data_IF_850882819363
#
_entry.id   IF_850882819363
#
_cell.length_a   1.000
_cell.length_b   1.000
_cell.length_c   1.000
_cell.angle_alpha   90.00
_cell.angle_beta   90.00
_cell.angle_gamma   90.00
#
_symmetry.space_group_name_H-M   'P 1'
#
loop_
_entity.id
_entity.type
_entity.pdbx_description
1 polymer ?
#
# COMPACT_ATOMS: atom_id res chain seq x y z
N UNK A 1 12.45 -1.19 -4.32
CA UNK A 1 13.38 -1.24 -3.17
C UNK A 1 13.76 -3.29 -2.61
N UNK A 2 14.94 -3.06 -2.69
CA UNK A 2 15.79 -4.42 -2.36
C UNK A 2 15.72 -4.50 -1.10
N UNK A 3 14.96 -5.65 0.00
CA UNK A 3 15.61 -5.60 1.22
C UNK A 3 16.91 -6.93 1.11
N UNK A 4 17.39 -6.95 1.69
CA UNK A 4 19.09 -7.62 1.91
C UNK A 4 19.15 -8.17 3.20
N UNK A 5 19.10 -9.43 3.19
CA UNK A 5 19.71 -10.00 4.43
C UNK A 5 20.85 -11.29 3.81
N UNK A 6 21.46 -11.44 5.39
CA UNK A 6 22.78 -12.19 4.69
C UNK A 6 23.21 -12.23 3.26
N UNK A 7 23.59 -10.91 2.81
CA UNK A 7 23.72 -10.53 1.38
C UNK A 7 23.48 -11.24 0.04
N UNK A 8 22.27 -11.31 0.66
CA UNK A 8 21.15 -11.89 -0.52
C UNK A 8 19.90 -10.70 -0.47
N UNK A 9 19.56 -11.15 -1.40
CA UNK A 9 17.98 -10.24 -1.82
C UNK A 9 17.02 -11.20 -1.73
N UNK A 10 15.54 -10.95 -1.94
CA UNK A 10 14.06 -11.62 -1.88
C UNK A 10 14.71 -13.29 -3.02
N UNK A 11 14.38 -14.03 -2.89
CA UNK A 11 14.67 -15.32 -3.11
C UNK A 11 15.76 -16.15 -3.98
N UNK A 12 16.81 -14.88 -2.39
CA UNK A 12 18.23 -16.12 -2.69
C UNK A 12 18.82 -15.40 -3.75
N UNK A 13 18.46 -14.40 -4.42
CA UNK A 13 19.49 -13.60 -5.61
C UNK A 13 20.77 -12.90 -4.67
N UNK A 14 22.10 -12.80 -5.01
CA UNK A 14 22.83 -12.23 -4.51
C UNK A 14 23.12 -10.88 -4.10
N UNK A 15 22.80 -9.84 -3.31
CA UNK A 15 23.35 -8.47 -2.83
C UNK A 15 24.01 -7.76 -4.00
N UNK A 16 24.67 -8.34 -4.80
CA UNK A 16 26.06 -8.20 -5.73
C UNK A 16 25.34 -7.73 -6.87
N UNK A 17 23.82 -8.23 -7.30
CA UNK A 17 23.22 -8.14 -8.29
C UNK A 17 22.85 -6.82 -8.71
N UNK A 18 22.81 -5.94 -7.31
CA UNK A 18 22.29 -4.37 -7.17
C UNK A 18 23.52 -3.35 -7.56
N UNK A 19 23.80 -2.98 -8.50
CA UNK A 19 25.13 -2.16 -8.75
C UNK A 19 24.71 -0.62 -9.24
N UNK A 20 25.69 -0.04 -9.48
CA UNK A 20 25.58 1.75 -10.04
C UNK A 20 24.41 1.78 -11.47
N UNK A 21 25.10 0.57 -11.97
CA UNK A 21 24.02 0.42 -13.43
C UNK A 21 22.85 -0.20 -13.22
N UNK A 22 21.98 -0.48 -11.90
CA UNK A 22 20.81 -1.17 -11.80
C UNK A 22 21.31 -2.36 -11.06
N UNK A 23 19.55 -3.31 -11.15
CA UNK A 23 19.38 -4.24 -10.77
C UNK A 23 19.62 -5.53 -11.80
N UNK A 24 20.94 -5.97 -11.84
CA UNK A 24 20.28 -7.69 -13.14
C UNK A 24 18.94 -8.53 -12.87
N UNK A 25 19.01 -8.63 -11.18
CA UNK A 25 17.41 -9.47 -10.53
C UNK A 25 16.30 -8.51 -9.79
N UNK A 26 15.13 -8.68 -9.71
CA UNK A 26 14.29 -8.04 -9.52
C UNK A 26 13.99 -6.87 -9.78
N UNK A 27 14.68 -5.96 -10.82
CA UNK A 27 14.60 -4.83 -11.14
C UNK A 27 13.20 -4.79 -11.27
N UNK A 28 12.59 -3.19 -11.24
CA UNK A 28 11.29 -2.80 -11.04
C UNK A 28 10.49 -2.62 -13.32
N UNK A 29 11.91 -2.25 -13.62
CA UNK A 29 11.75 -2.14 -14.90
C UNK A 29 11.33 -3.90 -15.93
N UNK A 30 11.18 -4.93 -14.97
CA UNK A 30 10.51 -6.14 -15.23
C UNK A 30 9.01 -6.19 -15.53
N UNK A 31 8.23 -5.22 -14.72
CA UNK A 31 6.68 -5.12 -14.43
C UNK A 31 6.47 -3.78 -15.41
N UNK A 32 7.05 -3.06 -15.83
CA UNK A 32 6.85 -1.97 -16.43
C UNK A 32 5.40 -1.97 -17.80
N UNK A 33 5.56 -3.00 -18.19
CA UNK A 33 4.20 -3.55 -19.07
C UNK A 33 2.90 -4.28 -18.47
N UNK A 34 3.44 -4.78 -17.10
CA UNK A 34 2.92 -5.74 -16.90
C UNK A 34 1.74 -5.32 -15.41
N UNK A 35 2.18 -4.12 -14.91
CA UNK A 35 1.56 -3.30 -13.77
C UNK A 35 0.51 -2.56 -14.26
N UNK A 36 -0.75 -3.73 -15.13
CA UNK A 36 -1.95 -3.10 -15.45
C UNK A 36 -3.02 -3.57 -15.40
N UNK A 37 -3.91 -3.28 -14.46
CA UNK A 37 -5.22 -3.74 -13.88
C UNK A 37 -6.35 -2.54 -13.38
N UNK A 38 -7.56 -2.71 -12.59
CA UNK A 38 -8.21 -2.41 -12.17
C UNK A 38 -7.64 -1.61 -11.21
N UNK A 39 -7.77 -0.11 -11.10
CA UNK A 39 -7.84 0.61 -9.48
C UNK A 39 -9.25 1.02 -9.00
N UNK A 40 -9.42 0.03 -7.25
CA UNK A 40 -10.32 0.57 -6.62
C UNK A 40 -10.07 0.79 -5.56
N UNK A 41 -10.85 1.96 -5.24
CA UNK A 41 -10.22 3.35 -4.01
C UNK A 41 -11.33 2.96 -2.98
N UNK A 42 -10.50 2.77 -1.80
CA UNK A 42 -11.52 2.52 -0.43
C UNK A 42 -11.03 3.71 0.38
N UNK A 43 -12.06 4.75 -0.14
CA UNK A 43 -12.11 6.18 0.66
C UNK A 43 -12.41 6.06 1.84
N UNK A 44 -11.11 5.26 2.96
CA UNK A 44 -11.79 5.09 4.27
C UNK A 44 -12.05 6.38 5.32
N UNK A 45 -11.53 7.54 5.12
CA UNK A 45 -11.56 9.16 5.61
C UNK A 45 -12.99 9.30 5.21
N UNK A 46 -13.54 9.70 4.32
CA UNK A 46 -14.58 9.79 3.92
C UNK A 46 -15.91 8.84 4.15
N UNK A 47 -15.24 7.25 4.73
CA UNK A 47 -16.09 6.54 5.06
C UNK A 47 -16.46 6.78 6.73
N UNK A 48 -15.25 7.15 7.17
CA UNK A 48 -15.44 7.01 8.64
C UNK A 48 -16.12 8.77 9.05
N UNK A 49 -16.50 9.50 8.10
CA UNK A 49 -16.82 10.80 8.00
C UNK A 49 -15.29 12.34 8.57
N UNK A 50 -14.58 12.07 8.10
CA UNK A 50 -13.54 12.73 8.57
C UNK A 50 -12.10 12.78 7.25
N UNK A 51 -12.09 13.96 7.14
CA UNK A 51 -11.00 14.78 5.98
C UNK A 51 -9.88 13.82 6.08
N UNK A 52 -9.37 13.49 7.05
CA UNK A 52 -7.76 12.51 7.68
C UNK A 52 -8.37 11.95 8.99
N UNK A 53 -7.83 10.74 8.82
CA UNK A 53 -7.82 9.67 9.86
C UNK A 53 -6.36 10.16 10.90
N UNK A 54 -6.64 9.84 12.00
CA UNK A 54 -5.94 9.99 13.09
C UNK A 54 -4.62 9.42 12.78
N UNK A 55 -3.76 10.12 13.28
CA UNK A 55 -1.96 9.20 13.26
C UNK A 55 -1.99 7.65 14.34
N UNK A 56 -1.88 7.56 13.93
CA UNK A 56 -1.90 5.54 14.09
C UNK A 56 -2.84 5.13 13.76
N UNK A 57 -4.02 5.16 13.26
CA UNK A 57 -5.07 4.80 12.96
C UNK A 57 -5.27 3.43 12.34
N UNK A 58 -5.56 2.00 12.85
CA UNK A 58 -5.39 0.90 12.29
C UNK A 58 -6.21 0.61 11.46
N UNK A 59 -6.30 0.68 9.98
CA UNK A 59 -7.27 0.25 9.34
C UNK A 59 -7.43 -1.33 9.38
N UNK A 60 -8.66 -1.30 9.65
CA UNK A 60 -8.65 -3.18 10.16
C UNK A 60 -9.54 -3.64 8.71
N UNK A 61 -9.95 -5.04 8.50
CA UNK A 61 -10.59 -5.89 7.32
C UNK A 61 -11.94 -5.07 7.70
N UNK A 62 -12.50 -5.35 8.88
CA UNK A 62 -14.09 -4.72 8.59
C UNK A 62 -14.22 -3.24 8.04
N UNK A 63 -13.00 -2.55 8.19
CA UNK A 63 -13.03 -1.27 7.61
C UNK A 63 -13.24 -1.10 6.37
N UNK A 64 -12.54 -2.10 5.61
CA UNK A 64 -11.93 -2.09 4.19
C UNK A 64 -13.58 -3.06 3.65
N UNK A 65 -14.10 -3.64 3.98
CA UNK A 65 -15.40 -4.42 3.67
C UNK A 65 -16.22 -3.38 4.00
N UNK A 66 -16.47 -3.34 4.55
CA UNK A 66 -17.92 -1.53 5.50
C UNK A 66 -17.42 -0.60 4.03
N UNK A 67 -16.66 -0.16 3.90
CA UNK A 67 -16.38 0.79 3.27
C UNK A 67 -16.31 0.43 1.48
N UNK A 68 -15.63 -0.43 1.08
CA UNK A 68 -16.11 -1.18 -0.27
C UNK A 68 -17.84 -1.50 -0.17
N UNK A 69 -18.73 -2.18 0.59
CA UNK A 69 -19.80 -2.18 0.86
C UNK A 69 -20.90 -0.96 0.70
N UNK A 70 -20.22 0.01 1.61
CA UNK A 70 -21.35 1.91 0.99
C UNK A 70 -21.11 2.26 0.26
N UNK A 71 -19.62 1.89 -0.59
CA UNK A 71 -19.09 2.98 -1.85
C UNK A 71 -19.89 1.82 -2.64
N UNK A 72 -20.49 0.87 -2.68
CA UNK A 72 -20.84 -0.14 -4.39
C UNK A 72 -19.82 -0.36 -4.47
N UNK A 73 -18.75 -0.87 -4.19
CA UNK A 73 -17.68 -1.56 -5.02
C UNK A 73 -17.30 -2.70 -4.19
N UNK A 74 -16.78 -3.69 -5.57
CA UNK A 74 -16.61 -5.12 -5.47
C UNK A 74 -15.19 -5.41 -5.46
N UNK A 75 -14.34 -5.52 -4.85
CA UNK A 75 -12.99 -6.40 -5.17
C UNK A 75 -12.71 -7.47 -5.59
N UNK A 76 -12.01 -7.28 -6.43
CA UNK A 76 -11.91 -8.38 -7.14
C UNK A 76 -10.42 -8.82 -7.49
N UNK A 77 -10.36 -10.16 -7.54
CA UNK A 77 -8.74 -10.69 -7.91
C UNK A 77 -8.27 -10.52 -9.07
N UNK A 78 -6.52 -9.72 -9.21
CA UNK A 78 -6.08 -9.02 -9.77
C UNK A 78 -6.43 -7.45 -9.71
N UNK A 79 -6.99 -6.87 -8.55
CA UNK A 79 -7.17 -5.55 -8.60
C UNK A 79 -6.38 -4.84 -7.83
N UNK A 80 -5.85 -3.18 -7.94
CA UNK A 80 -5.27 -2.73 -7.40
C UNK A 80 -6.21 -1.91 -6.05
N UNK A 81 -5.97 -2.23 -5.03
CA UNK A 81 -6.81 -1.75 -3.84
C UNK A 81 -6.12 -0.26 -3.35
N UNK A 82 -6.28 0.85 -4.03
CA UNK A 82 -5.97 1.79 -3.45
C UNK A 82 -6.46 2.42 -2.37
N UNK A 83 -5.90 2.72 -1.00
CA UNK A 83 -6.66 2.85 0.47
C UNK A 83 -6.73 4.54 0.77
N UNK A 84 -7.19 5.03 0.65
CA UNK A 84 -7.35 6.64 1.01
C UNK A 84 -7.50 6.85 2.93
N UNK A 85 -6.63 7.93 3.40
CA UNK A 85 -6.42 7.71 4.88
C UNK A 85 -6.80 9.80 4.94
N UNK A 86 -6.67 10.35 3.76
CA UNK A 86 -6.45 11.87 4.09
C UNK A 86 -5.31 12.11 4.56
N UNK A 87 -4.33 11.51 5.10
CA UNK A 87 -3.13 12.23 5.98
C UNK A 87 -2.41 13.14 4.54
N UNK A 88 -2.19 12.82 3.38
CA UNK A 88 -1.50 13.41 2.58
C UNK A 88 -2.08 15.16 2.22
N UNK A 89 -3.77 14.93 2.13
CA UNK A 89 -3.86 16.29 2.09
C UNK A 89 -3.67 17.13 2.86
N UNK A 90 -3.78 16.55 4.77
CA UNK A 90 -3.30 17.11 5.70
C UNK A 90 -1.76 17.72 5.67
N UNK A 91 -0.79 16.95 5.58
CA UNK A 91 0.21 17.55 5.11
C UNK A 91 0.84 18.73 4.52
N UNK A 92 -0.28 18.44 2.60
CA UNK A 92 -0.29 19.28 2.12
C UNK A 92 -0.35 20.74 2.42
N UNK A 93 -1.99 20.73 3.00
CA UNK A 93 -2.50 22.16 3.70
C UNK A 93 -1.98 22.50 4.84
N UNK A 94 -1.16 21.64 5.63
CA UNK A 94 -0.24 22.57 6.58
C UNK A 94 0.97 22.65 6.17
N UNK A 95 1.48 22.40 5.13
CA UNK A 95 2.86 22.54 4.60
C UNK A 95 4.25 21.91 5.58
N UNK A 96 4.13 21.07 5.97
CA UNK A 96 4.32 20.05 6.95
C UNK A 96 4.58 18.51 6.72
N UNK A 97 5.85 18.34 6.50
CA UNK A 97 5.81 16.74 6.02
C UNK A 97 6.60 15.60 7.17
N UNK A 98 6.71 16.71 7.97
CA UNK A 98 7.64 16.09 9.22
C UNK A 98 6.58 15.26 10.06
N UNK A 99 7.02 13.87 9.98
CA UNK A 99 6.30 12.46 10.51
C UNK A 99 5.72 11.96 9.42
N UNK A 100 5.32 12.14 8.22
CA UNK A 100 4.82 11.54 6.64
C UNK A 100 5.06 10.27 6.82
N UNK A 101 7.05 10.48 6.51
CA UNK A 101 7.40 9.15 6.24
C UNK A 101 8.52 8.56 7.19
N UNK A 102 7.93 7.61 8.24
CA UNK A 102 8.12 6.65 9.34
C UNK A 102 8.07 7.54 10.57
N UNK A 103 6.65 8.39 11.12
CA UNK A 103 6.12 8.10 11.62
C UNK A 103 4.65 7.63 12.11
N UNK A 104 4.22 7.49 13.14
CA UNK A 104 2.44 6.96 13.43
C UNK A 104 2.08 7.52 11.70
N UNK A 105 1.96 6.88 11.59
CA UNK A 105 0.67 7.33 10.16
C UNK A 105 -0.66 6.48 9.79
N UNK A 106 -1.46 6.69 9.63
CA UNK A 106 -2.43 5.73 9.64
C UNK A 106 -2.58 4.86 8.29
N UNK A 107 -2.64 3.52 8.50
CA UNK A 107 -2.24 2.60 7.85
C UNK A 107 -2.92 1.11 8.00
N UNK A 108 -2.88 0.09 7.18
CA UNK A 108 -3.38 -1.36 7.09
C UNK A 108 -2.60 -2.12 8.92
N UNK A 109 -4.05 -2.02 9.60
CA UNK A 109 -3.37 -3.02 10.13
C UNK A 109 -3.09 -4.48 10.13
N UNK A 110 -2.10 -5.38 10.87
CA UNK A 110 -1.33 -6.30 10.43
C UNK A 110 -2.57 -7.82 9.96
N UNK A 111 -3.41 -7.66 10.68
CA UNK A 111 -4.91 -8.51 10.85
C UNK A 111 -5.32 -8.45 8.89
N UNK A 112 -5.04 -7.89 8.27
CA UNK A 112 -5.76 -7.01 6.99
C UNK A 112 -4.56 -8.18 5.98
N UNK A 113 -3.27 -8.13 6.71
CA UNK A 113 -2.33 -9.69 5.18
C UNK A 113 -3.13 -10.74 5.10
N UNK A 114 -4.53 -11.22 6.30
CA UNK A 114 -5.54 -12.67 5.63
C UNK A 114 -6.46 -11.80 4.65
N UNK A 115 -6.47 -10.70 4.67
CA UNK A 115 -7.94 -10.17 3.76
C UNK A 115 -7.40 -10.11 2.53
N UNK A 116 -5.91 -9.44 2.23
CA UNK A 116 -5.08 -9.56 1.31
C UNK A 116 -5.18 -10.49 0.69
N UNK A 117 -4.45 -12.09 1.49
CA UNK A 117 -4.15 -12.76 0.56
C UNK A 117 -5.88 -13.32 0.35
N UNK A 118 -6.71 -13.42 1.01
CA UNK A 118 -8.00 -14.35 0.52
C UNK A 118 -8.72 -13.39 -0.90
N UNK A 119 -8.43 -12.13 -0.91
CA UNK A 119 -9.29 -11.37 -1.81
C UNK A 119 -7.96 -11.60 -3.35
N UNK A 120 -6.80 -12.07 -3.37
CA UNK A 120 -5.96 -12.52 -4.11
C UNK A 120 -5.98 -10.97 -5.63
N UNK A 121 -5.72 -9.54 -4.81
CA UNK A 121 -5.45 -8.74 -5.62
C UNK A 121 -3.75 -8.42 -6.11
N UNK A 122 -3.97 -7.81 -6.59
CA UNK A 122 -2.20 -7.57 -7.28
C UNK A 122 -1.43 -6.88 -6.85
N UNK A 123 -2.30 -5.35 -5.86
CA UNK A 123 -1.57 -4.76 -4.91
C UNK A 123 -2.75 -3.51 -4.25
#
# INVERSE_FOLDING_TARGET
MGIFLDDKMYNGFPATDVTVNGAKKLGIENVRDKMVGRGVLLDIARFKGVDSLEDGYPITTDDLEKCSEKQGVSIKRGDFVIVRTGHQERCLAAGDWKGYAGGDAPGLAFETAHWIKGSDIAA
#
